data_IF_639045489773
#
_entry.id   IF_639045489773
#
_cell.length_a   1.000
_cell.length_b   1.000
_cell.length_c   1.000
_cell.angle_alpha   90.00
_cell.angle_beta   90.00
_cell.angle_gamma   90.00
#
_symmetry.space_group_name_H-M   'P 1'
#
loop_
_entity.id
_entity.type
_entity.pdbx_description
1 polymer ?
#
# COMPACT_ATOMS: atom_id res chain seq x y z
N UNK A 1 9.75 0.15 -4.40
CA UNK A 1 10.39 0.81 -2.92
C UNK A 1 11.34 -0.54 -3.71
N UNK A 2 12.96 0.38 -3.32
CA UNK A 2 13.84 -0.39 -3.72
C UNK A 2 14.24 -0.44 -1.61
N UNK A 3 15.21 -1.25 -1.35
CA UNK A 3 15.76 -1.66 -0.08
C UNK A 3 17.12 -2.17 -0.78
N UNK A 4 18.47 -1.72 -0.56
CA UNK A 4 19.84 -2.14 -0.99
C UNK A 4 19.51 -2.65 -2.55
N UNK A 5 18.91 -1.92 -3.04
CA UNK A 5 18.46 -2.27 -4.89
C UNK A 5 17.12 -3.52 -4.74
N UNK A 6 17.19 -4.59 -3.41
CA UNK A 6 15.88 -5.49 -4.07
C UNK A 6 14.55 -4.77 -3.89
N UNK A 7 13.75 -4.66 -4.58
CA UNK A 7 11.82 -4.36 -4.41
C UNK A 7 11.22 -5.08 -2.79
N UNK A 8 10.77 -4.36 -2.25
CA UNK A 8 10.08 -4.43 -1.40
C UNK A 8 8.28 -4.03 -1.53
N UNK A 9 7.62 -5.31 -1.45
CA UNK A 9 6.68 -5.49 -2.16
C UNK A 9 5.19 -5.50 -0.86
N UNK A 10 5.99 -6.37 0.29
CA UNK A 10 5.15 -6.42 2.19
C UNK A 10 3.95 -5.62 1.97
N UNK A 11 4.77 -3.99 1.75
CA UNK A 11 3.62 -2.69 2.25
C UNK A 11 2.82 -2.24 1.09
N UNK A 12 3.57 -2.55 -0.19
CA UNK A 12 2.60 -1.70 -1.42
C UNK A 12 1.19 -3.16 -1.56
N UNK A 13 1.65 -4.55 -0.95
CA UNK A 13 0.47 -5.35 -0.94
C UNK A 13 -0.58 -5.20 -0.91
N UNK A 14 -0.74 -4.42 0.54
CA UNK A 14 -1.43 -3.98 1.26
C UNK A 14 -2.74 -2.87 0.89
N UNK A 15 -2.30 -2.23 -0.58
CA UNK A 15 -3.57 -1.57 -1.07
C UNK A 15 -4.44 -2.66 -1.47
N UNK A 16 -4.20 -4.20 -1.95
CA UNK A 16 -5.07 -4.51 -3.21
C UNK A 16 -5.94 -5.42 -1.91
N UNK A 17 -5.55 -4.98 -0.61
CA UNK A 17 -6.98 -5.99 0.49
C UNK A 17 -7.74 -5.19 0.70
N UNK A 18 -8.21 -3.26 0.38
CA UNK A 18 -9.41 -2.83 0.19
C UNK A 18 -9.87 -3.25 -0.91
N UNK A 19 -9.33 -3.36 -1.90
CA UNK A 19 -9.40 -3.58 -3.45
C UNK A 19 -10.95 -5.21 -3.25
N UNK A 20 -10.39 -5.87 -2.44
CA UNK A 20 -10.80 -7.28 -1.95
C UNK A 20 -11.99 -7.49 -1.35
N UNK A 21 -11.61 -6.87 -0.24
CA UNK A 21 -12.70 -6.97 0.78
C UNK A 21 -13.30 -5.90 1.05
N UNK A 22 -14.60 -5.86 1.49
CA UNK A 22 -15.32 -4.60 1.60
C UNK A 22 -15.23 -3.55 2.93
N UNK A 23 -14.45 -4.74 4.04
CA UNK A 23 -14.50 -3.88 5.72
C UNK A 23 -13.64 -2.73 5.74
N UNK A 24 -12.36 -2.62 4.70
CA UNK A 24 -11.49 -2.15 5.19
C UNK A 24 -11.04 -0.43 3.90
N UNK A 25 -10.62 0.35 4.06
CA UNK A 25 -10.69 1.52 3.39
C UNK A 25 -9.26 1.44 2.67
N UNK A 26 -8.54 2.21 1.87
CA UNK A 26 -7.46 2.07 1.53
C UNK A 26 -6.66 3.46 2.14
N UNK A 27 -7.94 4.91 2.96
CA UNK A 27 -7.25 5.60 3.72
C UNK A 27 -6.85 4.89 4.89
N UNK A 28 -7.76 4.45 5.55
CA UNK A 28 -7.28 3.27 7.23
C UNK A 28 -5.56 2.92 6.82
N UNK A 29 -5.32 2.16 5.55
CA UNK A 29 -4.27 1.35 5.61
C UNK A 29 -3.01 2.44 5.37
N UNK A 30 -3.55 3.65 4.53
CA UNK A 30 -2.32 5.10 4.54
C UNK A 30 -2.26 5.37 5.58
N UNK A 31 -3.11 5.58 6.60
CA UNK A 31 -2.85 6.26 8.16
C UNK A 31 -2.09 5.11 8.56
N UNK A 32 -1.96 3.90 8.26
CA UNK A 32 -1.37 3.32 9.45
C UNK A 32 0.03 2.92 8.87
N UNK A 33 0.19 3.39 7.72
CA UNK A 33 1.75 3.07 7.23
C UNK A 33 2.66 4.43 7.74
N UNK A 34 1.53 5.41 7.95
CA UNK A 34 2.28 7.22 8.06
C UNK A 34 2.69 6.82 9.40
N UNK A 35 1.97 6.22 10.12
CA UNK A 35 2.18 5.87 11.91
C UNK A 35 3.70 5.14 11.91
N UNK A 36 3.50 3.90 11.22
CA UNK A 36 4.79 3.23 11.46
C UNK A 36 6.12 3.93 10.69
N UNK A 37 6.09 4.43 9.77
CA UNK A 37 6.93 5.07 8.90
C UNK A 37 7.22 6.79 8.69
N UNK A 38 7.96 7.25 8.58
CA UNK A 38 8.39 8.85 8.37
C UNK A 38 8.97 9.31 6.76
N UNK A 39 8.66 10.55 7.28
CA UNK A 39 9.22 11.41 6.00
C UNK A 39 8.84 10.13 4.53
N UNK A 40 10.20 10.72 3.74
CA UNK A 40 9.98 9.99 2.24
C UNK A 40 9.55 8.61 1.95
N UNK A 41 9.72 8.00 2.64
CA UNK A 41 9.46 6.55 3.01
C UNK A 41 8.14 6.01 3.06
N UNK A 42 7.57 7.01 4.16
CA UNK A 42 6.12 7.27 4.14
C UNK A 42 5.26 6.94 3.35
N UNK A 43 5.75 8.29 2.41
CA UNK A 43 4.92 8.96 1.05
C UNK A 43 4.88 7.89 0.17
N UNK A 44 6.45 7.15 -0.14
CA UNK A 44 6.69 6.42 -1.45
C UNK A 44 5.73 5.08 -1.17
N UNK A 45 5.69 4.60 0.51
CA UNK A 45 4.86 3.49 0.74
C UNK A 45 3.26 3.82 0.35
N UNK A 46 3.11 4.64 0.73
CA UNK A 46 1.51 5.15 0.80
C UNK A 46 1.20 5.43 -0.84
N UNK A 47 2.24 5.77 -1.74
CA UNK A 47 1.92 5.91 -2.89
C UNK A 47 1.70 4.32 -3.45
N UNK A 48 2.86 3.59 -3.25
CA UNK A 48 2.55 2.19 -3.66
C UNK A 48 1.60 1.46 -3.51
N UNK A 49 0.60 1.67 -2.15
CA UNK A 49 -0.39 1.09 -1.91
C UNK A 49 -1.54 1.46 -2.90
N UNK A 50 -1.83 3.06 -2.99
CA UNK A 50 -2.50 3.23 -3.97
C UNK A 50 -2.86 2.74 -5.50
N UNK A 51 -1.18 2.73 -5.69
CA UNK A 51 -0.98 2.34 -7.00
C UNK A 51 -1.30 0.55 -7.22
N UNK A 52 -1.29 0.51 -5.76
CA UNK A 52 -1.70 -1.25 -5.44
C UNK A 52 -3.05 -1.37 -5.79
N UNK A 53 -3.91 -0.67 -4.84
CA UNK A 53 -5.30 -0.39 -5.14
C UNK A 53 -6.03 0.17 -6.44
N UNK A 54 -5.72 0.33 -7.13
CA UNK A 54 -6.19 1.10 -8.71
C UNK A 54 -5.78 0.02 -9.66
N UNK A 55 -4.94 -0.97 -9.48
CA UNK A 55 -4.75 -2.30 -10.37
C UNK A 55 -4.97 -3.34 -10.06
N UNK A 56 -5.23 -3.42 -9.34
CA UNK A 56 -5.55 -5.11 -8.42
C UNK A 56 -7.02 -4.89 -8.83
N UNK A 57 -6.93 -5.92 -10.14
CA UNK A 57 -8.38 -6.44 -10.83
C UNK A 57 -8.95 -7.75 -9.55
N UNK A 58 -10.43 -7.64 -9.51
CA UNK A 58 -10.79 -8.85 -8.78
C UNK A 58 -11.76 -9.18 -9.54
N UNK A 59 -11.82 -10.17 -9.98
CA UNK A 59 -13.03 -11.15 -10.66
C UNK A 59 -14.31 -11.78 -9.40
N UNK A 60 -15.07 -11.00 -9.69
CA UNK A 60 -16.39 -11.28 -9.17
C UNK A 60 -16.60 -12.84 -9.66
#
# INVERSE_FOLDING_TARGET
LLVGGIPVINTPILGAVPRVLEKITLESIQKAIRERWKGELAENNVKATKEAYERTEVNR
#
